data_IF_185771115746
#
_entry.id   IF_185771115746
#
_cell.length_a   1.000
_cell.length_b   1.000
_cell.length_c   1.000
_cell.angle_alpha   90.00
_cell.angle_beta   90.00
_cell.angle_gamma   90.00
#
_symmetry.space_group_name_H-M   'P 1'
#
loop_
_entity.id
_entity.type
_entity.pdbx_description
1 polymer ?
#
# COMPACT_ATOMS: atom_id res chain seq x y z
N UNK A 1 -9.58 -7.06 17.52
CA UNK A 1 -8.25 -7.05 18.14
C UNK A 1 -9.07 -5.42 19.41
N UNK A 2 -8.84 -5.36 20.28
CA UNK A 2 -9.46 -4.77 21.41
C UNK A 2 -9.27 -2.94 20.74
N UNK A 3 -10.57 -2.65 20.20
CA UNK A 3 -10.76 -1.12 20.09
C UNK A 3 -10.38 -0.75 21.31
N UNK A 4 -9.44 0.19 21.49
CA UNK A 4 -9.42 1.15 22.38
C UNK A 4 -10.19 1.27 23.30
N UNK A 5 -9.69 0.33 24.67
CA UNK A 5 -10.84 0.48 26.07
C UNK A 5 -11.20 1.29 26.01
N UNK A 6 -12.10 1.95 25.95
CA UNK A 6 -12.81 3.47 26.43
C UNK A 6 -12.60 4.04 27.28
N UNK A 7 -11.21 4.66 27.56
CA UNK A 7 -10.68 5.52 28.67
C UNK A 7 -11.77 6.49 29.15
N UNK A 8 -12.50 6.04 30.37
CA UNK A 8 -13.57 6.64 31.09
C UNK A 8 -13.35 8.69 30.48
N UNK A 9 -14.24 8.65 29.72
CA UNK A 9 -13.81 9.97 29.02
C UNK A 9 -15.05 10.79 29.82
N UNK A 10 -14.21 12.10 30.59
CA UNK A 10 -15.09 12.87 31.59
C UNK A 10 -16.12 13.90 30.44
N UNK A 11 -17.33 14.21 30.71
CA UNK A 11 -18.58 14.55 30.50
C UNK A 11 -18.02 15.32 29.12
N UNK A 12 -17.11 15.92 29.46
CA UNK A 12 -16.79 17.24 28.32
C UNK A 12 -16.10 16.75 27.26
N UNK A 13 -15.48 15.88 27.04
CA UNK A 13 -15.14 14.85 26.05
C UNK A 13 -16.21 13.98 25.47
N UNK A 14 -17.54 13.46 25.83
CA UNK A 14 -18.49 13.18 25.13
C UNK A 14 -19.26 14.41 24.35
N UNK A 15 -19.54 15.32 25.30
CA UNK A 15 -20.07 16.52 24.65
C UNK A 15 -19.31 16.89 23.27
N UNK A 16 -17.98 17.45 23.01
CA UNK A 16 -17.27 17.46 22.02
C UNK A 16 -17.20 16.41 21.28
N UNK A 17 -17.20 15.19 21.28
CA UNK A 17 -17.62 14.38 20.02
C UNK A 17 -18.86 14.47 19.90
N UNK A 18 -19.92 14.26 20.77
CA UNK A 18 -21.44 14.34 19.98
C UNK A 18 -21.70 16.05 18.96
N UNK A 19 -20.78 17.23 19.67
CA UNK A 19 -20.78 18.41 19.06
C UNK A 19 -20.10 17.94 17.53
N UNK A 20 -19.09 17.41 17.32
CA UNK A 20 -18.44 17.12 15.62
C UNK A 20 -18.89 16.00 14.94
N UNK A 21 -19.82 14.99 15.86
CA UNK A 21 -20.62 14.43 15.49
C UNK A 21 -21.70 14.74 14.68
N UNK A 22 -22.36 15.27 15.20
CA UNK A 22 -22.83 16.09 14.73
C UNK A 22 -23.40 16.90 13.01
N UNK A 23 -22.00 17.45 13.47
CA UNK A 23 -21.24 18.36 11.87
C UNK A 23 -20.99 17.17 11.31
N UNK A 24 -21.02 16.10 11.37
CA UNK A 24 -20.14 14.97 10.19
C UNK A 24 -18.83 14.39 10.72
N UNK A 25 -18.30 15.28 11.35
CA UNK A 25 -16.56 14.56 11.70
C UNK A 25 -16.75 13.89 13.03
N UNK A 26 -15.59 12.44 12.89
CA UNK A 26 -15.23 11.79 13.67
C UNK A 26 -13.85 12.52 14.33
N UNK A 27 -14.00 12.23 15.95
CA UNK A 27 -13.27 13.12 17.32
C UNK A 27 -11.95 11.52 17.15
N UNK A 28 -11.10 11.17 16.41
CA UNK A 28 -9.81 10.27 16.42
C UNK A 28 -8.88 10.91 17.14
N UNK A 29 -7.86 10.06 18.21
CA UNK A 29 -7.17 10.96 18.88
C UNK A 29 -5.83 10.08 17.92
N UNK A 30 -4.95 11.50 18.07
CA UNK A 30 -3.53 11.31 16.71
C UNK A 30 -2.70 10.22 17.55
N UNK A 31 -2.08 9.44 16.84
CA UNK A 31 -1.02 8.73 17.01
C UNK A 31 -1.54 7.49 17.83
N UNK A 32 -2.46 6.98 17.78
CA UNK A 32 -3.56 6.05 18.58
C UNK A 32 -2.70 4.59 18.14
N UNK A 33 -2.96 3.87 18.78
CA UNK A 33 -2.67 2.43 18.44
C UNK A 33 -2.91 2.08 17.03
N UNK A 34 -3.80 2.20 16.60
CA UNK A 34 -4.27 2.31 14.83
C UNK A 34 -3.32 2.61 14.10
N UNK A 35 -2.95 4.53 14.15
CA UNK A 35 -2.67 5.24 13.49
C UNK A 35 -0.99 4.49 13.80
N UNK A 36 -0.26 3.65 14.53
CA UNK A 36 0.81 3.78 14.78
C UNK A 36 1.44 2.46 14.11
N UNK A 37 0.26 1.32 13.90
CA UNK A 37 0.16 -0.10 13.61
C UNK A 37 -0.46 -0.56 12.45
N UNK A 38 -1.14 0.65 11.60
CA UNK A 38 -1.73 -0.19 10.66
C UNK A 38 -1.31 -0.30 9.01
N UNK A 39 0.03 -0.10 9.37
CA UNK A 39 1.02 -0.47 7.95
C UNK A 39 2.17 -1.41 8.80
N UNK A 40 2.05 -1.71 9.89
CA UNK A 40 2.64 -2.67 10.74
C UNK A 40 2.38 -4.15 9.83
N UNK A 41 3.54 -4.91 9.66
CA UNK A 41 3.69 -6.37 8.73
C UNK A 41 4.49 -6.61 9.64
N UNK A 42 4.17 -8.03 10.17
CA UNK A 42 5.09 -8.37 11.72
C UNK A 42 5.76 -9.65 10.47
N UNK A 43 5.24 -10.16 9.39
CA UNK A 43 5.96 -11.33 8.70
C UNK A 43 7.25 -10.84 7.73
N UNK A 44 7.38 -9.16 7.66
CA UNK A 44 8.54 -8.74 7.25
C UNK A 44 9.89 -8.85 7.74
N UNK A 45 10.88 -9.61 7.19
CA UNK A 45 12.46 -8.75 7.54
C UNK A 45 12.39 -7.40 7.81
N UNK A 46 13.77 -7.35 8.41
CA UNK A 46 14.18 -5.90 8.58
C UNK A 46 14.61 -5.64 7.35
N UNK A 47 15.24 -6.23 6.48
CA UNK A 47 15.92 -5.85 5.23
C UNK A 47 14.66 -5.68 4.09
N UNK A 48 13.27 -6.56 4.17
CA UNK A 48 12.18 -6.29 3.07
C UNK A 48 11.43 -5.30 3.67
N UNK A 49 11.35 -5.02 5.23
CA UNK A 49 10.64 -3.58 5.32
C UNK A 49 11.60 -2.62 4.89
N UNK A 50 12.75 -2.47 4.92
CA UNK A 50 13.62 -1.25 4.42
C UNK A 50 13.72 -1.40 2.93
N UNK A 51 13.25 -2.37 2.42
CA UNK A 51 12.96 -2.04 1.10
C UNK A 51 11.71 -1.54 0.32
N UNK A 52 10.96 -2.00 1.01
CA UNK A 52 8.89 -1.86 0.88
C UNK A 52 8.89 -0.12 1.09
N UNK A 53 9.64 0.06 2.44
CA UNK A 53 9.78 1.51 2.74
C UNK A 53 9.92 2.00 1.38
N UNK A 54 11.51 1.83 0.64
CA UNK A 54 11.88 2.68 -0.18
C UNK A 54 11.07 2.89 -1.21
N UNK A 55 10.24 1.66 -2.25
CA UNK A 55 9.31 1.57 -2.86
C UNK A 55 8.04 2.47 -2.55
N UNK A 56 7.77 2.13 -1.33
CA UNK A 56 6.63 2.79 -1.41
C UNK A 56 6.33 4.46 -1.07
N UNK A 57 7.87 4.89 -0.74
CA UNK A 57 7.80 6.52 -1.62
C UNK A 57 7.58 6.54 -3.02
N UNK A 58 7.95 5.71 -3.76
CA UNK A 58 7.95 6.19 -5.39
C UNK A 58 7.00 5.47 -6.06
N UNK A 59 6.08 4.29 -5.69
CA UNK A 59 5.00 3.13 -6.15
C UNK A 59 3.73 3.83 -5.88
N UNK A 60 2.28 4.14 -6.41
CA UNK A 60 1.32 4.68 -6.06
C UNK A 60 0.89 3.28 -5.00
N UNK A 61 1.62 2.22 -5.01
CA UNK A 61 0.86 1.13 -4.35
C UNK A 61 1.40 1.26 -2.77
N UNK A 62 -0.18 1.01 -2.22
CA UNK A 62 0.56 0.84 -0.47
C UNK A 62 1.45 -0.45 -0.15
N UNK A 63 2.14 0.33 0.83
CA UNK A 63 3.42 -0.81 1.68
C UNK A 63 2.46 -2.20 1.94
N UNK A 64 1.25 -2.49 2.46
CA UNK A 64 0.45 -3.89 1.53
C UNK A 64 0.28 -4.51 0.63
N UNK A 65 0.01 -3.74 -0.66
CA UNK A 65 0.59 -4.03 -1.78
C UNK A 65 1.78 -4.44 -2.53
N UNK A 66 2.63 -3.35 -1.85
CA UNK A 66 4.30 -4.33 -1.84
C UNK A 66 4.34 -5.37 -1.37
N UNK A 67 3.84 -5.55 -0.49
CA UNK A 67 4.31 -6.93 0.30
C UNK A 67 3.58 -7.99 0.14
N UNK A 68 2.34 -7.98 -0.97
CA UNK A 68 1.78 -8.39 -1.24
C UNK A 68 1.97 -9.74 -2.54
N UNK A 69 3.29 -8.23 -2.90
CA UNK A 69 3.99 -8.62 -5.04
C UNK A 69 4.90 -9.80 -4.25
N UNK A 70 5.92 -9.08 -2.79
CA UNK A 70 6.86 -9.38 -2.65
C UNK A 70 6.69 -10.98 -2.25
N UNK A 71 5.52 -11.53 -1.54
CA UNK A 71 5.55 -12.57 -1.02
C UNK A 71 5.00 -13.66 -2.24
N UNK A 72 4.02 -13.17 -3.01
CA UNK A 72 3.65 -13.63 -4.78
C UNK A 72 5.04 -13.88 -5.11
N UNK A 73 6.11 -13.16 -5.15
CA UNK A 73 7.09 -13.70 -5.94
C UNK A 73 8.17 -14.82 -5.09
N UNK A 74 8.11 -15.02 -3.74
CA UNK A 74 8.07 -15.76 -2.45
C UNK A 74 7.51 -17.44 -3.32
N UNK A 75 6.18 -16.89 -3.01
CA UNK A 75 5.65 -18.34 -3.41
C UNK A 75 5.62 -18.86 -4.90
N UNK A 76 5.91 -18.22 -5.77
CA UNK A 76 6.41 -18.41 -7.22
C UNK A 76 7.71 -19.61 -7.50
N UNK A 77 8.55 -18.60 -6.28
CA UNK A 77 10.24 -19.31 -6.19
C UNK A 77 10.25 -20.20 -5.61
N UNK A 78 9.28 -20.64 -4.00
CA UNK A 78 9.53 -21.63 -3.16
C UNK A 78 8.59 -23.10 -3.95
N UNK A 79 7.53 -22.83 -4.61
CA UNK A 79 6.94 -23.91 -5.03
C UNK A 79 7.31 -24.20 -7.05
N UNK A 80 7.97 -22.88 -7.57
CA UNK A 80 8.69 -23.72 -8.99
C UNK A 80 8.13 -23.52 -9.97
N UNK A 81 6.64 -22.22 -9.69
CA UNK A 81 5.70 -22.19 -10.39
C UNK A 81 5.90 -21.30 -11.46
N UNK A 82 6.28 -22.51 -12.67
CA UNK A 82 6.16 -22.17 -14.42
C UNK A 82 5.44 -20.51 -15.11
N UNK A 83 5.74 -20.02 -15.95
CA UNK A 83 5.49 -19.33 -16.56
C UNK A 83 6.11 -17.60 -16.37
N UNK A 84 5.80 -16.18 -16.90
CA UNK A 84 5.70 -15.00 -16.57
C UNK A 84 5.11 -14.10 -15.61
N UNK A 85 5.62 -12.86 -15.47
CA UNK A 85 4.54 -12.27 -14.78
C UNK A 85 4.49 -10.90 -15.54
N UNK A 86 3.12 -11.09 -15.74
CA UNK A 86 2.27 -9.47 -16.07
C UNK A 86 1.67 -8.34 -14.88
N UNK A 87 2.02 -6.74 -15.35
CA UNK A 87 1.36 -5.86 -14.92
C UNK A 87 0.28 -4.95 -15.76
N UNK A 88 -0.68 -5.26 -15.76
CA UNK A 88 -1.72 -3.91 -16.01
C UNK A 88 -2.22 -3.09 -15.41
N UNK A 89 -1.55 -1.54 -16.31
CA UNK A 89 -1.50 -0.55 -15.65
C UNK A 89 -0.03 -0.49 -14.67
N UNK A 90 0.72 0.02 -15.29
CA UNK A 90 1.98 0.22 -15.09
C UNK A 90 2.58 2.03 -14.67
N UNK A 91 1.94 2.90 -14.69
CA UNK A 91 1.79 4.43 -14.50
C UNK A 91 3.20 4.56 -14.86
N UNK A 92 4.39 4.32 -13.94
CA UNK A 92 5.50 5.27 -13.62
C UNK A 92 6.79 4.06 -13.59
N UNK A 93 5.92 2.83 -13.81
CA UNK A 93 6.88 1.46 -13.84
C UNK A 93 7.57 1.48 -12.57
N UNK A 94 7.51 1.90 -11.35
CA UNK A 94 8.21 1.81 -10.66
C UNK A 94 7.55 0.51 -9.74
N UNK A 95 6.64 -0.30 -9.75
CA UNK A 95 6.30 -1.79 -9.24
C UNK A 95 6.95 -2.78 -9.91
N UNK A 96 7.01 -2.59 -11.40
CA UNK A 96 8.10 -3.30 -12.03
C UNK A 96 8.90 -3.26 -11.83
N UNK A 97 9.64 -2.10 -11.10
CA UNK A 97 11.13 -1.87 -11.25
C UNK A 97 11.76 -3.12 -9.76
N UNK A 98 10.62 -2.71 -9.12
CA UNK A 98 10.76 -3.96 -8.06
C UNK A 98 10.44 -5.54 -8.30
N UNK A 99 9.51 -5.96 -8.59
CA UNK A 99 8.93 -6.54 -9.88
C UNK A 99 10.75 -7.63 -10.40
N UNK A 100 11.89 -6.81 -11.11
CA UNK A 100 12.63 -6.91 -11.46
C UNK A 100 14.15 -6.83 -10.29
N UNK A 101 13.97 -6.73 -9.69
CA UNK A 101 14.72 -6.59 -8.12
C UNK A 101 14.39 -7.92 -7.39
N UNK A 102 13.36 -8.13 -7.45
CA UNK A 102 12.88 -9.54 -6.53
C UNK A 102 13.06 -10.66 -7.94
N UNK A 103 12.47 -10.55 -8.74
CA UNK A 103 13.30 -11.68 -9.75
C UNK A 103 14.55 -12.32 -9.50
N UNK A 104 15.88 -10.89 -9.88
CA UNK A 104 17.07 -10.79 -9.66
C UNK A 104 17.52 -11.74 -8.40
N UNK A 105 16.97 -11.38 -6.79
CA UNK A 105 17.14 -11.39 -6.04
C UNK A 105 16.89 -13.16 -5.42
N UNK A 106 15.58 -13.48 -6.03
CA UNK A 106 14.99 -15.15 -5.76
C UNK A 106 15.93 -15.88 -7.55
N UNK A 107 16.72 -15.27 -7.97
CA UNK A 107 17.15 -15.98 -9.60
C UNK A 107 16.50 -16.69 -10.16
N UNK A 108 15.23 -15.89 -10.60
CA UNK A 108 14.10 -16.65 -11.07
C UNK A 108 14.27 -15.96 -12.76
N UNK A 109 14.24 -17.20 -13.77
CA UNK A 109 13.96 -17.01 -15.11
C UNK A 109 12.96 -16.91 -15.53
N UNK A 110 12.36 -16.01 -15.48
CA UNK A 110 10.93 -15.27 -15.73
C UNK A 110 10.81 -13.59 -16.72
N UNK A 111 10.24 -13.76 -17.36
CA UNK A 111 9.96 -12.39 -18.29
C UNK A 111 8.53 -11.38 -17.06
N UNK A 112 8.95 -10.39 -17.24
CA UNK A 112 8.07 -8.86 -16.74
C UNK A 112 7.50 -8.59 -18.17
N UNK A 113 6.42 -8.75 -18.02
CA UNK A 113 5.62 -8.18 -19.37
C UNK A 113 4.43 -6.95 -18.09
N UNK A 114 4.87 -5.77 -19.12
CA UNK A 114 4.37 -4.37 -18.50
C UNK A 114 3.34 -4.12 -19.79
N UNK A 115 1.83 -3.80 -19.11
CA UNK A 115 1.02 -3.61 -20.11
C UNK A 115 0.21 -2.16 -19.37
N UNK A 116 0.47 -1.26 -20.41
CA UNK A 116 -0.38 0.42 -20.25
C UNK A 116 -0.96 0.75 -21.59
N UNK A 117 -1.63 1.54 -21.80
CA UNK A 117 -1.93 2.25 -22.64
C UNK A 117 -1.23 3.33 -23.33
N UNK A 118 -0.12 3.62 -22.08
CA UNK A 118 1.05 4.79 -22.22
C UNK A 118 0.25 6.35 -22.73
N UNK A 119 -0.90 6.40 -22.22
CA UNK A 119 -1.64 7.65 -22.93
C UNK A 119 -1.59 8.35 -22.07
N UNK A 120 -1.72 9.66 -21.90
CA UNK A 120 -1.70 10.68 -21.06
C UNK A 120 -3.16 10.79 -20.36
N UNK A 121 -3.65 9.85 -19.82
CA UNK A 121 -4.71 9.28 -19.43
C UNK A 121 -4.75 9.98 -18.26
N UNK A 122 -4.16 10.55 -17.35
CA UNK A 122 -4.49 10.77 -15.94
C UNK A 122 -4.52 13.00 -16.25
N UNK A 123 -4.01 13.49 -17.31
CA UNK A 123 -4.36 14.67 -17.43
C UNK A 123 -5.49 15.28 -18.42
N UNK A 124 -5.77 14.33 -19.40
CA UNK A 124 -7.10 14.76 -20.10
C UNK A 124 -8.10 15.02 -19.94
N UNK A 125 -8.89 13.88 -18.47
CA UNK A 125 -9.70 14.16 -17.73
C UNK A 125 -10.55 15.55 -16.74
N UNK A 126 -8.93 16.17 -16.44
CA UNK A 126 -9.27 17.32 -15.25
C UNK A 126 -9.52 18.50 -16.03
N UNK A 127 -8.87 18.39 -17.23
CA UNK A 127 -9.01 19.61 -18.07
C UNK A 127 -10.72 19.55 -18.65
N UNK A 128 -11.12 18.74 -19.30
CA UNK A 128 -12.67 18.18 -19.76
C UNK A 128 -13.92 18.39 -19.32
N UNK A 129 -13.57 18.57 -17.64
CA UNK A 129 -14.55 19.11 -17.11
C UNK A 129 -14.56 20.84 -16.62
N UNK A 130 -13.33 21.18 -17.28
CA UNK A 130 -13.24 22.94 -17.57
C UNK A 130 -13.42 23.50 -18.44
N UNK A 131 -14.00 23.19 -19.51
CA UNK A 131 -14.49 23.44 -21.14
C UNK A 131 -15.52 23.12 -21.25
#
# INVERSE_FOLDING_TARGET
MASSKEISSNFLKKILKKAFLYFGYEVKRKNNFIDRYHDYIVELTKEENEEIEKFKEICLASKLNLWSILQSIKYISYNKIPGDIVECGIYNGNTLSLLGKLINKYNLDKKIWGYDTFEQGFLKTALANLM
#
